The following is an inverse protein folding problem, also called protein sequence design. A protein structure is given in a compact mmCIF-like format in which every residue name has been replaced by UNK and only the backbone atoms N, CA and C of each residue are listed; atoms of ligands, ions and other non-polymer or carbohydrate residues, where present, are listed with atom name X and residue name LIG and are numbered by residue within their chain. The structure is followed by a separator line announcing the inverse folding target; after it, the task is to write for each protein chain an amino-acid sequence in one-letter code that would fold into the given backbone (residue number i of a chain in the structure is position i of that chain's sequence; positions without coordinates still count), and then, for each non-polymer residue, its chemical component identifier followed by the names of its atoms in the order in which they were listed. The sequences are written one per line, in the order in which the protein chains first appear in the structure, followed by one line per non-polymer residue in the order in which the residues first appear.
data_IF_121319748729
#
_entry.id   IF_121319748729
#
_cell.length_a   1.000
_cell.length_b   1.000
_cell.length_c   1.000
_cell.angle_alpha   90.00
_cell.angle_beta   90.00
_cell.angle_gamma   90.00
#
_symmetry.space_group_name_H-M   'P 1'
#
loop_
_entity.id
_entity.type
_entity.pdbx_description
1 polymer ?
#
# COMPACT_ATOMS: atom_id res chain seq x y z
N UNK A 1 24.33 -23.03 -7.78
CA UNK A 1 24.04 -21.95 -8.31
C UNK A 1 25.12 -20.88 -7.82
N UNK A 2 25.75 -20.19 -8.65
CA UNK A 2 26.04 -19.06 -8.18
C UNK A 2 25.90 -17.58 -7.39
N UNK A 3 26.30 -17.29 -6.54
CA UNK A 3 26.01 -16.04 -5.59
C UNK A 3 25.87 -14.82 -6.34
N UNK A 4 26.22 -14.73 -7.50
CA UNK A 4 25.40 -13.63 -8.75
C UNK A 4 24.72 -14.24 -9.40
N UNK A 5 24.53 -15.24 -9.46
CA UNK A 5 22.97 -15.65 -9.88
C UNK A 5 21.73 -15.33 -9.24
N UNK A 6 22.23 -15.63 -7.89
CA UNK A 6 21.29 -15.39 -7.16
C UNK A 6 21.09 -14.09 -6.69
N UNK A 7 21.98 -12.72 -6.80
CA UNK A 7 21.67 -11.57 -6.92
C UNK A 7 21.03 -11.27 -7.79
N UNK A 8 21.55 -11.51 -9.16
CA UNK A 8 20.54 -11.18 -10.23
C UNK A 8 19.33 -11.67 -10.52
N UNK A 9 18.36 -12.77 -9.94
CA UNK A 9 17.35 -13.21 -9.67
C UNK A 9 16.50 -12.69 -8.73
N UNK A 10 17.24 -11.97 -7.75
CA UNK A 10 16.30 -11.23 -6.60
C UNK A 10 16.09 -9.62 -7.06
N UNK A 11 17.34 -9.28 -8.20
CA UNK A 11 16.73 -7.84 -8.80
C UNK A 11 15.57 -8.00 -9.64
N UNK A 12 15.98 -8.97 -10.53
CA UNK A 12 14.92 -8.99 -11.72
C UNK A 12 13.42 -9.38 -11.03
N UNK A 13 13.52 -9.63 -9.80
CA UNK A 13 12.42 -10.21 -8.99
C UNK A 13 11.82 -9.08 -8.37
N UNK A 14 12.38 -8.25 -7.66
CA UNK A 14 11.92 -7.00 -7.27
C UNK A 14 11.71 -6.07 -7.93
N UNK A 15 12.47 -5.92 -9.48
CA UNK A 15 12.18 -4.96 -10.50
C UNK A 15 10.62 -5.34 -11.32
N UNK A 16 10.05 -6.75 -11.05
CA UNK A 16 8.75 -7.35 -11.69
C UNK A 16 8.01 -6.91 -10.84
N UNK A 17 8.17 -7.12 -9.42
CA UNK A 17 7.32 -6.67 -8.37
C UNK A 17 6.86 -5.04 -8.38
N UNK A 18 7.57 -4.86 -8.29
CA UNK A 18 7.49 -2.93 -8.08
C UNK A 18 6.94 -2.57 -9.48
N UNK A 19 6.85 -3.30 -10.45
CA UNK A 19 6.45 -3.05 -11.81
C UNK A 19 4.81 -3.42 -11.46
N UNK A 20 4.86 -4.84 -11.39
CA UNK A 20 3.84 -5.29 -11.12
C UNK A 20 2.42 -4.53 -9.44
N UNK A 21 3.36 -3.87 -8.93
CA UNK A 21 3.07 -2.98 -7.50
C UNK A 21 2.91 -1.43 -8.37
N UNK A 22 3.45 -1.20 -9.12
CA UNK A 22 3.53 0.51 -9.34
C UNK A 22 2.35 1.13 -9.10
N UNK A 23 1.50 0.48 -9.74
CA UNK A 23 0.14 1.29 -9.10
C UNK A 23 -0.56 1.97 -7.92
N UNK A 24 -0.37 0.25 -7.11
CA UNK A 24 -1.00 0.31 -5.63
C UNK A 24 0.31 1.48 -5.18
N UNK A 25 1.81 1.36 -5.43
CA UNK A 25 2.53 2.49 -4.62
C UNK A 25 2.39 3.94 -5.19
N UNK A 26 2.01 4.19 -6.79
CA UNK A 26 1.40 5.44 -6.64
C UNK A 26 0.15 5.73 -6.02
N UNK A 27 -0.92 4.84 -5.37
CA UNK A 27 -1.84 5.09 -5.04
C UNK A 27 -1.72 5.73 -3.75
N UNK A 28 -0.99 4.40 -2.83
CA UNK A 28 -0.50 5.02 -1.46
C UNK A 28 0.37 6.13 -1.21
N UNK A 29 1.25 6.30 -1.97
CA UNK A 29 1.96 7.80 -1.97
C UNK A 29 0.57 9.15 -2.02
N UNK A 30 -0.01 9.06 -3.25
CA UNK A 30 -1.12 9.70 -3.42
C UNK A 30 -1.80 9.75 -2.48
N UNK A 31 -2.44 8.47 -1.69
CA UNK A 31 -3.37 8.51 -0.12
C UNK A 31 -2.67 9.74 0.91
N UNK A 32 -1.50 9.48 0.94
CA UNK A 32 -0.72 10.27 1.81
C UNK A 32 -0.78 11.62 1.40
N UNK A 33 -0.70 12.15 0.10
CA UNK A 33 -0.67 13.29 -0.57
C UNK A 33 -2.02 13.81 -0.15
N UNK A 34 -3.22 13.31 -0.40
CA UNK A 34 -4.56 13.49 -0.05
C UNK A 34 -4.48 14.08 1.45
N UNK A 35 -4.39 12.95 2.11
CA UNK A 35 -4.37 12.86 3.75
C UNK A 35 -3.69 14.32 4.20
N UNK A 36 -2.84 14.75 3.71
CA UNK A 36 -1.78 16.04 3.80
C UNK A 36 -2.48 17.32 3.61
N UNK A 37 -2.94 17.21 2.37
CA UNK A 37 -3.70 18.34 1.53
C UNK A 37 -4.80 18.49 2.53
N UNK A 38 -5.82 17.90 2.58
CA UNK A 38 -7.09 17.84 3.63
C UNK A 38 -6.37 18.98 4.83
N UNK A 39 -5.66 18.59 5.13
CA UNK A 39 -5.16 19.46 6.23
C UNK A 39 -4.67 20.97 6.02
N UNK A 40 -4.81 21.34 4.80
CA UNK A 40 -3.99 22.67 4.06
C UNK A 40 -2.69 22.35 4.04
N UNK A 41 -1.99 21.15 3.72
CA UNK A 41 -0.42 21.73 3.33
C UNK A 41 -0.23 21.31 2.05
N UNK A 42 0.80 21.79 1.35
CA UNK A 42 1.20 21.66 0.38
C UNK A 42 2.20 20.44 0.35
N UNK A 43 2.05 19.37 -0.78
CA UNK A 43 2.78 18.03 -0.59
C UNK A 43 3.23 18.02 -2.14
N UNK A 44 4.62 17.45 -2.00
CA UNK A 44 5.68 16.93 -3.25
C UNK A 44 5.95 15.56 -3.36
N UNK A 45 5.26 14.50 -3.64
CA UNK A 45 5.93 13.04 -4.09
C UNK A 45 7.13 12.97 -4.39
N UNK A 46 8.19 12.21 -3.55
CA UNK A 46 9.14 11.78 -4.00
C UNK A 46 9.64 10.27 -4.35
N UNK A 47 9.91 10.43 -5.59
CA UNK A 47 9.53 9.14 -6.33
C UNK A 47 11.21 8.53 -6.44
N UNK A 48 11.68 7.29 -5.82
CA UNK A 48 13.09 6.76 -6.58
C UNK A 48 12.82 6.02 -7.77
N UNK A 49 13.72 6.19 -8.61
CA UNK A 49 13.49 5.50 -9.80
C UNK A 49 13.65 4.33 -10.48
N UNK A 50 13.91 3.65 -9.21
CA UNK A 50 14.13 2.28 -9.66
C UNK A 50 13.49 0.83 -8.51
N UNK A 51 12.64 1.54 -7.29
CA UNK A 51 12.60 0.59 -6.13
C UNK A 51 11.33 1.12 -5.58
N UNK A 52 10.29 1.31 -6.43
CA UNK A 52 8.78 1.42 -6.16
C UNK A 52 7.99 0.60 -4.90
N UNK A 53 8.93 -0.48 -4.76
CA UNK A 53 8.25 -1.40 -3.54
C UNK A 53 9.19 -1.37 -2.26
N UNK A 54 9.93 -0.69 -2.29
CA UNK A 54 10.96 -0.57 -0.94
C UNK A 54 10.84 1.09 -0.67
N UNK A 55 9.85 1.25 -0.19
CA UNK A 55 9.59 2.36 0.87
C UNK A 55 10.73 3.32 0.60
N UNK A 56 11.11 3.84 -0.75
CA UNK A 56 11.78 4.85 -0.89
C UNK A 56 10.89 6.11 -1.56
N UNK A 57 9.96 5.55 -2.32
CA UNK A 57 9.00 6.74 -2.01
C UNK A 57 8.12 7.33 -0.53
N UNK A 58 7.63 8.58 -1.02
CA UNK A 58 7.77 8.97 -0.01
C UNK A 58 7.20 10.62 -0.33
N UNK A 59 6.26 11.26 0.82
CA UNK A 59 5.35 12.02 0.48
C UNK A 59 5.97 13.61 0.90
N UNK A 60 6.70 14.39 1.02
CA UNK A 60 7.34 15.53 1.23
C UNK A 60 6.34 16.78 1.74
N UNK A 61 6.17 17.28 2.78
CA UNK A 61 5.07 18.56 3.43
C UNK A 61 6.30 19.69 3.37
N UNK A 62 5.99 20.70 2.67
CA UNK A 62 6.54 21.77 2.50
C UNK A 62 6.32 22.46 3.43
N UNK A 63 5.38 23.03 3.88
CA UNK A 63 4.89 23.13 5.07
C UNK A 63 5.31 22.44 6.63
N UNK A 64 5.62 23.41 7.65
CA UNK A 64 5.31 22.89 9.22
C UNK A 64 4.10 22.37 9.21
N UNK A 65 3.96 21.03 9.08
CA UNK A 65 2.65 20.09 9.98
C UNK A 65 2.67 20.21 10.53
N UNK A 66 1.96 20.16 12.33
CA UNK A 66 2.25 20.03 13.19
C UNK A 66 1.33 18.49 13.67
N UNK A 67 2.35 17.87 14.68
CA UNK A 67 2.13 16.45 15.45
C UNK A 67 0.79 15.85 14.93
N UNK A 68 0.05 16.80 15.38
CA UNK A 68 -1.34 16.33 15.03
C UNK A 68 -1.83 15.97 13.55
N UNK A 69 -1.93 16.96 12.82
CA UNK A 69 -2.04 16.41 11.23
C UNK A 69 -1.11 15.61 10.82
N UNK A 70 -0.03 15.30 10.71
CA UNK A 70 0.98 14.02 10.87
C UNK A 70 0.28 13.13 11.16
N UNK A 71 0.04 13.20 12.50
CA UNK A 71 -0.79 11.68 12.78
C UNK A 71 -1.62 11.56 12.44
N UNK A 72 -2.65 12.11 12.21
CA UNK A 72 -4.08 12.02 11.60
C UNK A 72 -3.61 11.70 10.00
N UNK A 73 -2.79 12.50 9.31
CA UNK A 73 -2.24 11.94 7.82
C UNK A 73 -2.62 10.29 7.51
N UNK A 74 -1.07 10.08 8.10
CA UNK A 74 -1.11 8.41 8.65
C UNK A 74 -2.13 7.66 8.89
N UNK A 75 -2.66 8.36 9.82
CA UNK A 75 -3.81 7.40 10.11
C UNK A 75 -5.25 7.26 8.88
N UNK A 76 -5.12 8.31 8.20
CA UNK A 76 -6.26 8.36 7.42
C UNK A 76 -5.86 8.06 5.83
N UNK A 77 -4.52 8.34 5.16
CA UNK A 77 -4.04 7.68 3.85
C UNK A 77 -4.59 6.03 3.86
N UNK A 78 -3.86 5.41 4.70
CA UNK A 78 -4.83 3.98 4.54
C UNK A 78 -6.03 3.77 3.85
N UNK A 79 -6.50 4.31 4.86
CA UNK A 79 -8.40 4.06 4.25
C UNK A 79 -8.94 4.69 3.06
N UNK A 80 -7.94 6.00 2.62
CA UNK A 80 -8.11 6.23 1.14
C UNK A 80 -7.62 5.14 0.14
N UNK A 81 -7.51 4.42 0.35
CA UNK A 81 -6.62 2.64 -0.71
C UNK A 81 -8.12 1.99 -0.38
N UNK A 82 -9.25 2.03 0.54
CA UNK A 82 -10.50 0.71 0.63
C UNK A 82 -10.94 0.99 -0.84
N UNK A 83 -11.19 2.63 -0.88
CA UNK A 83 -12.22 2.77 -2.17
C UNK A 83 -11.10 2.16 -3.20
N UNK A 84 -10.09 2.28 -3.79
CA UNK A 84 -9.71 1.30 -5.08
C UNK A 84 -9.53 0.49 -5.11
N UNK A 85 -9.39 -0.30 -3.94
CA UNK A 85 -9.28 -1.72 -3.96
C UNK A 85 -10.56 -2.55 -4.50
N UNK A 86 -11.51 -1.85 -3.41
CA UNK A 86 -13.08 -2.63 -3.71
C UNK A 86 -13.75 -2.06 -5.47
N UNK A 87 -13.10 -0.55 -5.79
CA UNK A 87 -12.94 -0.90 -7.41
C UNK A 87 -12.43 -1.86 -7.96
N UNK A 88 -11.03 -1.84 -7.58
CA UNK A 88 -10.72 -3.14 -8.43
C UNK A 88 -11.42 -4.55 -8.22
N UNK A 89 -12.28 -4.84 -7.30
CA UNK A 89 -12.83 -6.09 -7.24
C UNK A 89 -13.97 -6.73 -8.51
N UNK A 90 -14.76 -4.82 -7.95
CA UNK A 90 -15.50 -4.80 -9.63
C UNK A 90 -14.81 -5.05 -10.35
N UNK A 91 -14.18 -4.24 -11.25
CA UNK A 91 -12.82 -4.66 -12.83
C UNK A 91 -12.82 -6.14 -12.73
N UNK A 92 -12.44 -6.74 -11.99
CA UNK A 92 -12.38 -7.83 -11.57
C UNK A 92 -13.70 -8.88 -12.46
N UNK A 93 -15.00 -8.48 -11.76
CA UNK A 93 -15.98 -8.99 -12.01
C UNK A 93 -16.24 -8.69 -13.19
N UNK A 94 -16.06 -7.93 -13.71
CA UNK A 94 -16.71 -7.59 -15.14
C UNK A 94 -15.65 -8.21 -16.42
N UNK A 95 -14.33 -7.90 -15.84
CA UNK A 95 -13.65 -8.64 -17.10
C UNK A 95 -13.35 -10.14 -16.64
N UNK A 96 -13.58 -10.66 -15.78
CA UNK A 96 -13.70 -12.38 -15.41
C UNK A 96 -14.79 -13.10 -15.97
N UNK A 97 -14.09 -13.89 -17.26
CA UNK A 97 -15.24 -14.22 -18.02
C UNK A 97 -14.09 -15.61 -18.11
N UNK A 98 -14.97 -17.25 -18.07
CA UNK A 98 -14.64 -18.40 -18.05
C UNK A 98 -14.46 -18.73 -19.66
N UNK A 99 -13.45 -19.09 -19.93
CA UNK A 99 -12.74 -19.82 -21.92
C UNK A 99 -12.51 -18.45 -22.27
N UNK A 100 -11.98 -17.32 -21.62
CA UNK A 100 -11.50 -16.50 -22.60
C UNK A 100 -9.93 -16.36 -22.20
N UNK A 101 -8.59 -16.39 -22.37
CA UNK A 101 -7.26 -16.64 -21.86
C UNK A 101 -7.24 -15.38 -21.58
N UNK A 102 -7.05 -14.04 -22.16
CA UNK A 102 -6.79 -12.73 -22.35
C UNK A 102 -7.33 -12.46 -21.20
N UNK A 103 -8.78 -12.44 -21.37
CA UNK A 103 -9.59 -12.30 -19.95
C UNK A 103 -9.36 -12.20 -18.69
N UNK A 104 -8.85 -13.87 -18.63
CA UNK A 104 -8.48 -14.83 -17.34
C UNK A 104 -6.89 -13.95 -16.98
N UNK A 105 -6.39 -13.61 -17.96
CA UNK A 105 -4.79 -12.92 -17.66
C UNK A 105 -5.04 -11.58 -16.96
N UNK A 106 -5.84 -10.76 -17.87
CA UNK A 106 -6.07 -9.33 -17.20
C UNK A 106 -6.86 -9.16 -15.82
N UNK A 107 -7.86 -10.16 -15.56
CA UNK A 107 -8.45 -10.24 -14.23
C UNK A 107 -7.47 -10.57 -13.13
N UNK A 108 -6.12 -11.48 -13.35
CA UNK A 108 -5.37 -12.18 -12.46
C UNK A 108 -4.89 -10.73 -12.11
N UNK A 109 -3.90 -10.36 -13.08
CA UNK A 109 -2.98 -8.76 -13.16
C UNK A 109 -3.87 -7.98 -12.18
N UNK A 110 -5.64 -7.44 -12.50
CA UNK A 110 -6.42 -6.56 -11.80
C UNK A 110 -6.64 -7.28 -10.12
N UNK A 111 -6.57 -8.48 -10.30
CA UNK A 111 -6.57 -9.24 -8.30
C UNK A 111 -5.22 -8.87 -8.20
N UNK A 112 -3.95 -9.03 -9.14
CA UNK A 112 -2.79 -9.03 -8.10
C UNK A 112 -2.66 -7.54 -7.84
N UNK A 113 -3.30 -6.58 -8.71
CA UNK A 113 -3.25 -4.80 -8.00
C UNK A 113 -3.99 -4.81 -6.78
N UNK A 114 -5.55 -5.31 -6.64
CA UNK A 114 -6.10 -5.09 -5.86
C UNK A 114 -5.59 -5.63 -4.72
N UNK A 115 -5.10 -6.87 -4.69
CA UNK A 115 -4.13 -7.65 -3.64
C UNK A 115 -3.24 -6.43 -2.95
N UNK A 116 -2.34 -5.60 -3.95
CA UNK A 116 -1.75 -4.88 -3.86
C UNK A 116 -1.97 -3.78 -2.64
N UNK A 117 -3.00 -3.18 -3.05
CA UNK A 117 -3.44 -2.05 -2.60
C UNK A 117 -3.83 -2.24 -1.35
N UNK A 118 -4.69 -3.42 -0.97
CA UNK A 118 -5.50 -3.98 0.15
C UNK A 118 -4.05 -3.88 0.64
N UNK A 119 -2.91 -4.65 0.78
CA UNK A 119 -2.20 -4.87 1.64
C UNK A 119 -1.05 -3.17 1.98
N UNK A 120 -1.14 -2.49 1.17
CA UNK A 120 -0.90 -1.36 1.09
C UNK A 120 -1.74 -0.59 2.32
N UNK A 121 -2.68 -0.77 2.28
CA UNK A 121 -3.95 0.38 2.89
C UNK A 121 -3.44 -0.06 4.59
N UNK A 122 -2.15 -0.58 5.05
CA UNK A 122 -2.17 0.84 6.35
C UNK A 122 -0.83 1.10 6.20
N UNK A 123 0.04 1.90 7.30
CA UNK A 123 1.07 2.19 7.35
C UNK A 123 2.02 1.41 7.42
N UNK A 124 3.12 1.99 6.64
CA UNK A 124 4.29 1.63 6.63
C UNK A 124 5.26 1.16 8.11
N UNK A 125 6.46 0.60 8.20
CA UNK A 125 6.89 0.66 9.08
C UNK A 125 8.05 1.49 9.62
N UNK A 126 8.25 2.38 8.56
CA UNK A 126 8.87 3.75 8.24
C UNK A 126 7.67 4.80 9.00
N UNK A 127 6.05 4.36 8.80
CA UNK A 127 5.26 5.94 9.12
C UNK A 127 5.04 5.37 10.53
N UNK A 128 5.18 4.21 11.15
CA UNK A 128 5.42 3.85 12.58
C UNK A 128 6.38 3.99 13.39
N UNK A 129 7.86 4.24 12.90
CA UNK A 129 8.88 4.67 13.32
C UNK A 129 8.55 6.27 13.59
N UNK A 130 8.32 7.07 12.44
CA UNK A 130 8.37 8.15 12.35
C UNK A 130 7.54 9.07 13.29
N UNK A 131 6.13 8.27 13.33
CA UNK A 131 5.24 8.25 14.55
C UNK A 131 5.40 8.67 15.45
N UNK A 132 6.07 7.81 15.97
CA UNK A 132 6.77 7.16 17.62
C UNK A 132 8.18 8.22 17.88
N UNK A 133 8.79 8.50 16.68
CA UNK A 133 9.47 9.24 17.09
C UNK A 133 8.93 10.78 17.12
N UNK A 134 7.70 11.44 16.31
CA UNK A 134 7.50 12.44 16.75
C UNK A 134 7.03 12.90 17.78
N UNK A 135 6.21 11.80 18.15
CA UNK A 135 4.64 11.84 19.31
C UNK A 135 5.96 11.69 20.44
N UNK A 136 6.56 10.71 20.81
CA UNK A 136 7.61 10.32 22.00
C UNK A 136 8.79 10.16 22.08
N UNK A 137 9.84 10.93 21.47
CA UNK A 137 11.38 10.24 21.55
C UNK A 137 11.63 9.36 22.73
N UNK A 138 10.21 8.94 23.79
CA UNK A 138 10.80 7.99 25.08
C UNK A 138 9.95 6.84 25.29
N UNK A 139 9.32 6.31 23.71
CA UNK A 139 8.58 5.36 23.98
C UNK A 139 9.03 4.29 23.77
N UNK A 140 9.40 3.09 24.58
CA UNK A 140 10.15 1.94 24.37
C UNK A 140 9.61 0.99 23.53
N UNK A 141 10.62 -0.38 23.35
CA UNK A 141 10.11 -1.22 22.41
C UNK A 141 8.82 -2.20 22.40
N UNK A 142 7.77 -1.90 23.44
CA UNK A 142 7.04 -2.41 23.67
C UNK A 142 5.75 -1.56 23.17
N UNK A 143 5.69 -0.22 23.11
CA UNK A 143 4.75 0.62 22.00
C UNK A 143 4.65 0.53 20.70
N UNK A 144 6.57 0.34 20.17
CA UNK A 144 6.71 0.18 18.56
C UNK A 144 5.80 -1.48 18.67
N UNK A 145 6.37 -2.24 19.19
CA UNK A 145 5.34 -3.71 18.90
C UNK A 145 4.03 -3.98 18.99
N UNK A 146 3.39 -2.93 20.07
CA UNK A 146 1.85 -2.79 19.99
C UNK A 146 1.33 -2.58 18.56
N UNK A 147 2.10 -0.83 18.00
CA UNK A 147 1.57 -0.08 17.33
C UNK A 147 1.95 -1.04 15.92
N UNK A 148 2.68 -1.93 15.44
CA UNK A 148 3.38 -2.43 14.53
C UNK A 148 2.80 -3.43 14.35
N UNK A 149 1.58 -4.69 15.73
CA UNK A 149 0.51 -5.42 15.67
C UNK A 149 -1.05 -5.09 15.22
N UNK A 150 -0.65 -3.91 15.99
CA UNK A 150 -2.35 -2.90 15.60
C UNK A 150 -2.51 -2.83 13.85
N UNK A 151 -1.10 -2.18 13.47
CA UNK A 151 -0.95 -2.38 12.12
C UNK A 151 -1.26 -3.13 10.90
N UNK A 152 -0.39 -4.64 11.44
CA UNK A 152 -0.39 -5.46 10.60
C UNK A 152 -2.09 -6.34 10.61
N UNK A 153 -2.18 -5.91 11.77
CA UNK A 153 -3.50 -6.36 12.41
C UNK A 153 -4.76 -5.79 11.34
N UNK A 154 -4.79 -4.76 11.47
CA UNK A 154 -5.50 -3.38 10.28
C UNK A 154 -5.49 -4.38 9.15
N UNK A 155 -4.40 -4.63 8.34
CA UNK A 155 -3.70 -4.76 6.83
C UNK A 155 -4.31 -6.29 6.80
N UNK A 156 -4.69 -6.94 7.66
CA UNK A 156 -5.07 -8.62 7.56
C UNK A 156 -6.47 -7.94 7.61
N UNK A 157 -6.87 -7.32 8.43
CA UNK A 157 -8.53 -6.85 8.31
C UNK A 157 -8.72 -6.84 6.71
N UNK A 158 -8.40 -5.36 6.50
CA UNK A 158 -8.99 -4.86 5.57
C UNK A 158 -8.60 -5.87 4.19
N UNK A 159 -7.11 -6.95 3.82
CA UNK A 159 -6.71 -7.58 3.30
C UNK A 159 -8.16 -8.68 2.51
N UNK A 160 -8.78 -9.19 3.76
CA UNK A 160 -9.36 -10.13 4.35
C UNK A 160 -11.00 -9.93 3.84
N UNK A 161 -11.50 -8.66 3.98
CA UNK A 161 -12.28 -7.91 3.39
C UNK A 161 -12.37 -7.93 1.85
N UNK A 162 -11.40 -7.46 1.46
CA UNK A 162 -11.34 -7.49 0.07
C UNK A 162 -10.97 -8.59 -0.79
N UNK A 163 -10.73 -9.89 -0.24
CA UNK A 163 -10.71 -10.93 -0.24
C UNK A 163 -12.02 -11.25 -0.47
N UNK A 164 -12.65 -11.37 0.57
CA UNK A 164 -14.06 -11.99 0.71
C UNK A 164 -15.07 -11.28 -0.38
N UNK A 165 -14.89 -10.02 -0.05
CA UNK A 165 -15.64 -9.20 -1.19
C UNK A 165 -15.22 -9.55 -2.85
N UNK A 166 -14.24 -9.86 -3.29
CA UNK A 166 -14.00 -10.04 -4.88
C UNK A 166 -14.63 -11.28 -4.69
N UNK A 167 -14.42 -12.25 -4.00
CA UNK A 167 -14.75 -13.48 -4.24
C UNK A 167 -16.00 -13.75 -4.07
N UNK A 168 -17.02 -13.15 -3.36
CA UNK A 168 -18.04 -12.82 -3.30
C UNK A 168 -19.26 -12.44 -4.79
N UNK A 169 -18.36 -11.95 -5.24
CA UNK A 169 -18.44 -10.92 -6.18
C UNK A 169 -18.68 -12.12 -7.85
N UNK A 170 -17.79 -12.34 -7.46
CA UNK A 170 -17.25 -14.00 -8.80
C UNK A 170 -18.23 -15.22 -8.72
N UNK A 171 -18.92 -15.25 -7.31
CA UNK A 171 -19.52 -15.52 -7.17
C UNK A 171 -18.83 -17.30 -6.36
N UNK A 172 -17.93 -17.20 -5.89
CA UNK A 172 -17.23 -18.47 -5.10
C UNK A 172 -17.26 -18.86 -3.52
N UNK A 173 -18.62 -18.58 -3.37
CA UNK A 173 -18.63 -18.64 -1.82
C UNK A 173 -20.12 -19.37 -1.96
#
# INVERSE_FOLDING_TARGET
MSMEAVKRLYRWSDTLLSTLLFASTVLHEMSHSLAYECFGNQTEISWSDFAFASERSHVVVESKSTRRQDALAGIVAPYALLVPAFVTSLLVKLVYAPGTTWRLLLAAFLGLQGAGIALQAGPSNNDIEYFLWKWRPRTGRKTKLALSALNSGSIIVVFNLWLFSTLSLLGHW
#
